data_IF_430932005379
#
_entry.id   IF_430932005379
#
_cell.length_a   1.000
_cell.length_b   1.000
_cell.length_c   1.000
_cell.angle_alpha   90.00
_cell.angle_beta   90.00
_cell.angle_gamma   90.00
#
_symmetry.space_group_name_H-M   'P 1'
#
loop_
_entity.id
_entity.type
_entity.pdbx_description
1 polymer ?
#
# COMPACT_ATOMS: atom_id res chain seq x y z
N UNK A 1 12.33 -13.25 16.40
CA UNK A 1 12.57 -14.74 15.47
C UNK A 1 13.32 -14.51 14.26
N UNK A 2 13.85 -13.65 13.83
CA UNK A 2 15.27 -13.52 12.85
C UNK A 2 16.40 -14.07 13.60
N UNK A 3 16.85 -14.05 14.88
CA UNK A 3 17.62 -14.35 15.19
C UNK A 3 18.12 -15.85 15.37
N UNK A 4 17.13 -16.39 15.37
CA UNK A 4 17.39 -18.24 14.61
C UNK A 4 17.98 -18.14 13.21
N UNK A 5 17.87 -17.62 12.54
CA UNK A 5 18.40 -18.10 10.95
C UNK A 5 19.87 -17.51 11.05
N UNK A 6 20.44 -16.28 11.16
CA UNK A 6 21.60 -16.30 11.53
C UNK A 6 22.94 -16.62 12.05
N UNK A 7 22.28 -16.76 13.64
CA UNK A 7 23.04 -18.21 14.28
C UNK A 7 23.64 -19.41 13.10
N UNK A 8 23.27 -19.95 12.09
CA UNK A 8 23.63 -20.76 11.56
C UNK A 8 24.93 -20.90 10.95
N UNK A 9 25.08 -19.39 10.40
CA UNK A 9 25.99 -19.10 9.50
C UNK A 9 27.47 -18.41 10.22
N UNK A 10 27.69 -18.03 11.67
CA UNK A 10 28.33 -17.32 11.50
C UNK A 10 29.03 -17.88 13.01
N UNK A 11 28.74 -19.23 13.51
CA UNK A 11 28.92 -20.22 14.50
C UNK A 11 30.23 -21.06 14.07
N UNK A 12 30.70 -21.13 12.78
CA UNK A 12 31.80 -22.25 12.51
C UNK A 12 31.88 -23.76 12.51
N UNK A 13 30.68 -24.27 13.84
CA UNK A 13 30.18 -25.70 14.25
C UNK A 13 29.23 -26.37 13.11
N UNK A 14 29.82 -27.01 12.03
CA UNK A 14 28.98 -27.77 11.37
C UNK A 14 27.76 -28.47 12.62
N UNK A 15 26.99 -27.85 12.63
CA UNK A 15 25.75 -28.20 13.24
C UNK A 15 24.80 -29.59 12.42
N UNK A 16 24.94 -30.79 12.58
CA UNK A 16 24.33 -31.67 11.96
C UNK A 16 22.79 -30.88 11.66
N UNK A 17 22.44 -30.94 10.61
CA UNK A 17 21.31 -30.36 10.20
C UNK A 17 20.48 -31.92 10.68
N UNK A 18 19.03 -31.35 11.71
CA UNK A 18 18.60 -32.79 11.95
C UNK A 18 17.88 -33.18 10.53
N UNK A 19 17.57 -34.55 10.90
CA UNK A 19 16.67 -35.97 9.92
C UNK A 19 15.69 -35.83 10.03
N UNK A 20 14.81 -34.88 8.97
CA UNK A 20 13.63 -34.76 8.31
C UNK A 20 13.73 -33.02 8.24
N UNK A 21 14.64 -32.44 8.87
CA UNK A 21 14.36 -30.87 8.66
C UNK A 21 13.42 -30.42 7.77
N UNK A 22 14.46 -30.63 6.36
CA UNK A 22 13.95 -30.68 4.94
C UNK A 22 12.02 -30.70 4.48
N UNK A 23 11.65 -31.95 5.41
CA UNK A 23 10.43 -32.07 5.35
C UNK A 23 9.98 -30.88 5.97
N UNK A 24 10.10 -30.46 7.01
CA UNK A 24 9.57 -29.16 8.36
C UNK A 24 9.08 -27.90 7.22
N UNK A 25 10.67 -27.65 6.70
CA UNK A 25 10.73 -26.28 5.66
C UNK A 25 9.81 -26.75 4.82
N UNK A 26 9.97 -27.85 4.08
CA UNK A 26 8.57 -27.84 3.14
C UNK A 26 7.21 -27.23 3.62
N UNK A 27 6.78 -28.37 4.43
CA UNK A 27 5.87 -27.80 4.95
C UNK A 27 5.07 -26.40 5.84
N UNK A 28 6.61 -25.86 6.38
CA UNK A 28 6.18 -24.32 6.67
C UNK A 28 5.81 -23.20 5.28
N UNK A 29 6.56 -23.92 3.86
CA UNK A 29 6.08 -23.18 3.06
C UNK A 29 4.40 -23.68 2.62
N UNK A 30 4.31 -24.95 2.51
CA UNK A 30 2.80 -25.34 2.41
C UNK A 30 2.13 -24.48 3.39
N UNK A 31 2.34 -24.04 4.88
CA UNK A 31 1.06 -23.60 5.60
C UNK A 31 1.13 -22.13 5.44
N UNK A 32 1.86 -21.39 4.30
CA UNK A 32 1.77 -20.42 4.16
C UNK A 32 1.08 -19.03 3.21
N UNK A 33 0.93 -20.44 2.06
CA UNK A 33 -0.04 -20.38 1.45
C UNK A 33 -1.58 -19.15 1.61
N UNK A 34 -2.24 -19.78 2.73
CA UNK A 34 -3.96 -19.33 2.77
C UNK A 34 -3.22 -17.94 3.53
N UNK A 35 -2.10 -17.51 3.77
CA UNK A 35 -1.34 -15.94 4.34
C UNK A 35 -1.22 -15.26 2.99
N UNK A 36 -1.21 -15.87 1.98
CA UNK A 36 -0.88 -15.21 0.32
C UNK A 36 -2.49 -14.54 -0.15
N UNK A 37 -2.88 -15.95 -0.14
CA UNK A 37 -4.35 -15.84 -0.47
C UNK A 37 -5.07 -14.95 0.27
N UNK A 38 -4.94 -14.86 1.30
CA UNK A 38 -6.05 -13.57 2.24
C UNK A 38 -5.49 -12.12 2.11
N UNK A 39 -3.84 -11.92 1.59
CA UNK A 39 -3.37 -10.76 1.80
C UNK A 39 -4.03 -10.15 0.59
N UNK A 40 -3.81 -11.10 -0.88
CA UNK A 40 -4.33 -10.67 -2.13
C UNK A 40 -5.54 -10.38 -2.02
N UNK A 41 -6.49 -11.02 -1.80
CA UNK A 41 -8.45 -10.84 -1.34
C UNK A 41 -8.64 -10.00 -0.60
N UNK A 42 -7.93 -9.21 0.05
CA UNK A 42 -8.04 -7.98 0.81
C UNK A 42 -7.60 -7.51 0.77
N UNK A 43 -6.06 -6.87 -0.23
CA UNK A 43 -6.30 -5.90 -1.13
C UNK A 43 -6.91 -5.79 -2.14
N UNK A 44 -7.58 -6.66 -3.02
CA UNK A 44 -8.74 -6.20 -4.06
C UNK A 44 -9.70 -5.82 -2.99
N UNK A 45 -10.23 -6.47 -2.07
CA UNK A 45 -11.25 -5.32 -1.50
C UNK A 45 -11.00 -4.27 -1.11
N UNK A 46 -9.48 -3.61 -0.21
CA UNK A 46 -9.54 -2.92 -0.03
C UNK A 46 -9.55 -1.43 -1.13
N UNK A 47 -8.86 -1.97 -2.18
CA UNK A 47 -8.92 -1.50 -3.85
C UNK A 47 -10.24 -0.85 -4.03
N UNK A 48 -11.04 -1.87 -3.99
CA UNK A 48 -12.72 -1.51 -4.65
C UNK A 48 -13.11 -0.67 -3.71
N UNK A 49 -12.84 -0.29 -2.22
CA UNK A 49 -13.42 0.66 -1.15
C UNK A 49 -12.96 1.96 -1.38
N UNK A 50 -11.69 1.77 -1.54
CA UNK A 50 -10.77 3.23 -1.94
C UNK A 50 -11.61 3.84 -3.00
N UNK A 51 -11.53 2.71 -4.57
CA UNK A 51 -12.20 3.29 -5.80
C UNK A 51 -13.67 4.42 -5.17
N UNK A 52 -14.59 3.49 -4.66
CA UNK A 52 -15.72 3.93 -4.44
C UNK A 52 -15.71 4.99 -3.59
N UNK A 53 -14.97 5.64 -2.29
CA UNK A 53 -14.54 6.81 -1.99
C UNK A 53 -13.96 7.56 -2.61
N UNK A 54 -13.06 7.21 -3.45
CA UNK A 54 -12.55 8.40 -4.33
C UNK A 54 -13.90 9.02 -5.45
N UNK A 55 -14.74 8.10 -5.74
CA UNK A 55 -16.06 8.31 -6.52
C UNK A 55 -16.87 9.61 -5.74
N UNK A 56 -17.11 9.20 -4.07
CA UNK A 56 -17.77 9.75 -3.37
C UNK A 56 -16.71 11.10 -3.13
N UNK A 57 -15.65 11.34 -3.28
CA UNK A 57 -14.72 12.41 -2.75
C UNK A 57 -15.12 13.36 -3.92
N UNK A 58 -14.96 13.13 -5.50
CA UNK A 58 -15.06 13.53 -6.28
C UNK A 58 -16.38 14.16 -6.59
N UNK A 59 -17.88 13.44 -6.38
CA UNK A 59 -18.77 14.24 -6.36
C UNK A 59 -18.89 15.34 -5.38
N UNK A 60 -18.69 15.28 -4.26
CA UNK A 60 -18.83 15.91 -3.21
C UNK A 60 -17.87 17.25 -3.81
N UNK A 61 -16.77 17.29 -4.28
CA UNK A 61 -15.72 18.24 -4.52
C UNK A 61 -16.51 18.97 -5.87
N UNK A 62 -17.27 18.63 -6.70
CA UNK A 62 -18.08 19.28 -7.67
C UNK A 62 -18.90 19.80 -7.29
N UNK A 63 -19.47 19.23 -6.25
CA UNK A 63 -20.76 20.25 -5.52
C UNK A 63 -20.34 21.38 -4.91
N UNK A 64 -19.10 21.02 -4.06
CA UNK A 64 -18.39 22.62 -3.33
C UNK A 64 -18.06 23.45 -4.43
N UNK A 65 -17.60 22.92 -5.92
CA UNK A 65 -16.83 23.68 -6.99
C UNK A 65 -18.38 24.52 -7.08
N UNK A 66 -19.33 23.96 -7.36
CA UNK A 66 -20.98 24.70 -7.90
C UNK A 66 -20.70 26.06 -7.03
N UNK A 67 -20.69 25.59 -5.98
CA UNK A 67 -20.85 26.91 -4.57
C UNK A 67 -19.63 27.68 -5.09
N UNK A 68 -18.66 27.36 -5.07
CA UNK A 68 -17.16 28.30 -5.85
C UNK A 68 -17.77 29.22 -6.69
N UNK A 69 -17.94 28.64 -7.60
CA UNK A 69 -18.55 28.68 -9.05
C UNK A 69 -19.61 30.27 -8.79
N UNK A 70 -20.35 29.68 -8.24
CA UNK A 70 -21.47 30.90 -7.98
C UNK A 70 -20.92 32.23 -7.31
N UNK A 71 -20.45 31.78 -6.49
CA UNK A 71 -19.45 32.40 -5.23
C UNK A 71 -18.69 33.58 -6.61
N UNK A 72 -18.04 33.07 -7.58
CA UNK A 72 -17.03 33.29 -8.43
C UNK A 72 -17.76 34.70 -9.65
N UNK A 73 -18.84 34.74 -9.62
CA UNK A 73 -19.68 34.79 -10.59
C UNK A 73 -20.73 36.06 -9.67
N UNK A 74 -20.61 36.24 -8.42
CA UNK A 74 -20.79 37.74 -7.61
C UNK A 74 -19.71 38.70 -7.68
N UNK A 75 -20.96 39.85 -7.79
CA UNK A 75 -19.96 41.64 -7.76
C UNK A 75 -20.21 41.82 -6.54
N UNK A 76 -19.07 41.31 -5.90
CA UNK A 76 -19.32 41.85 -4.33
C UNK A 76 -17.98 40.69 -3.24
N UNK A 77 -18.90 41.63 -1.91
CA UNK A 77 -17.52 40.77 -1.02
C UNK A 77 -17.34 39.18 -0.49
N UNK A 78 -17.50 38.42 -1.86
CA UNK A 78 -17.41 37.16 -1.81
C UNK A 78 -17.01 36.34 -3.02
N UNK A 79 -16.58 37.02 -3.90
CA UNK A 79 -15.51 36.79 -5.17
C UNK A 79 -14.34 35.70 -4.68
N UNK A 80 -13.49 36.87 -3.51
CA UNK A 80 -12.29 36.54 -3.38
C UNK A 80 -12.08 35.09 -2.70
N UNK A 81 -12.71 34.90 -1.51
CA UNK A 81 -13.82 33.59 -1.19
C UNK A 81 -13.98 32.31 -2.02
N UNK A 82 -14.77 32.88 -2.91
CA UNK A 82 -15.05 31.58 -4.52
C UNK A 82 -13.70 31.78 -5.06
N UNK A 83 -12.65 32.28 -5.37
CA UNK A 83 -11.43 32.18 -5.95
C UNK A 83 -10.74 31.17 -5.20
N UNK A 84 -10.37 31.24 -3.91
CA UNK A 84 -9.91 30.59 -3.12
C UNK A 84 -10.20 29.36 -3.00
N UNK A 85 -11.55 29.06 -3.10
CA UNK A 85 -12.30 28.00 -2.90
C UNK A 85 -12.36 27.02 -3.66
N UNK A 86 -11.97 27.19 -5.11
CA UNK A 86 -11.34 27.28 -6.58
C UNK A 86 -10.54 26.09 -6.68
N UNK A 87 -9.57 27.04 -5.74
CA UNK A 87 -8.25 26.48 -5.52
C UNK A 87 -7.92 24.97 -4.27
N UNK A 88 -8.95 24.94 -4.06
CA UNK A 88 -9.24 24.05 -2.77
C UNK A 88 -9.71 23.03 -3.51
N UNK A 89 -10.71 22.90 -4.10
CA UNK A 89 -11.76 22.03 -4.89
C UNK A 89 -10.36 21.69 -6.28
N UNK A 90 -9.46 21.83 -6.76
CA UNK A 90 -8.38 21.58 -7.69
C UNK A 90 -7.60 20.73 -6.78
N UNK A 91 -6.82 20.66 -5.38
CA UNK A 91 -6.06 19.62 -4.71
C UNK A 91 -6.78 18.82 -3.93
N UNK A 92 -8.23 19.35 -3.77
CA UNK A 92 -9.48 18.46 -3.50
C UNK A 92 -9.25 16.86 -4.79
N UNK A 93 -9.14 17.51 -5.88
CA UNK A 93 -9.12 16.05 -7.13
C UNK A 93 -8.10 15.91 -7.61
N UNK A 94 -6.61 16.76 -7.09
CA UNK A 94 -5.87 15.80 -6.41
C UNK A 94 -5.21 15.06 -6.04
N UNK A 95 -5.85 14.81 -4.90
CA UNK A 95 -6.21 14.04 -3.72
C UNK A 95 -7.06 12.79 -4.10
N UNK A 96 -7.72 13.15 -4.60
CA UNK A 96 -8.85 11.75 -5.07
C UNK A 96 -7.66 11.32 -6.42
N UNK A 97 -7.19 11.74 -7.13
CA UNK A 97 -6.65 11.24 -8.05
C UNK A 97 -5.40 10.58 -6.95
N UNK A 98 -5.16 10.86 -6.53
CA UNK A 98 -3.69 10.17 -5.55
C UNK A 98 -4.69 8.50 -5.08
N UNK A 99 -5.48 8.98 -4.01
CA UNK A 99 -6.44 7.87 -3.30
C UNK A 99 -6.51 6.79 -4.44
N UNK A 100 -7.06 6.93 -5.86
CA UNK A 100 -7.19 6.25 -6.87
C UNK A 100 -5.93 5.87 -7.38
N UNK A 101 -4.36 5.84 -7.01
CA UNK A 101 -3.69 5.39 -7.75
C UNK A 101 -3.35 4.63 -6.33
N UNK A 102 -3.41 4.45 -5.23
CA UNK A 102 -3.08 3.90 -4.00
C UNK A 102 -3.97 2.47 -4.35
N UNK A 103 -5.45 2.68 -4.54
CA UNK A 103 -6.69 1.81 -5.27
C UNK A 103 -5.77 1.05 -6.18
N UNK A 104 -5.35 1.52 -7.18
CA UNK A 104 -5.13 0.60 -8.67
C UNK A 104 -3.65 0.11 -8.26
N UNK A 105 -2.78 0.47 -7.24
CA UNK A 105 -1.28 -0.53 -6.94
C UNK A 105 -1.97 -1.70 -6.12
N UNK A 106 -3.09 -1.73 -5.32
CA UNK A 106 -3.61 -2.14 -4.11
C UNK A 106 -3.90 -3.82 -5.49
N UNK A 107 -4.85 -3.16 -6.48
CA UNK A 107 -5.36 -4.14 -6.85
C UNK A 107 -4.46 -4.95 -8.12
N UNK A 108 -4.07 -4.37 -9.04
CA UNK A 108 -3.29 -4.97 -9.69
C UNK A 108 -1.05 -5.42 -9.92
N UNK A 109 -1.20 -4.52 -8.90
CA UNK A 109 0.47 -4.98 -8.26
C UNK A 109 0.37 -5.54 -6.95
N UNK A 110 -0.21 -5.36 -6.22
CA UNK A 110 -0.48 -6.89 -5.20
C UNK A 110 -1.65 -7.92 -5.43
N UNK A 111 -2.91 -7.45 -5.33
CA UNK A 111 -3.68 -8.35 -5.38
C UNK A 111 -3.74 -9.69 -6.72
N UNK A 112 -3.35 -9.09 -7.92
CA UNK A 112 -3.53 -9.50 -9.29
C UNK A 112 -1.29 -10.28 -9.29
N UNK A 113 -0.91 -10.06 -8.58
CA UNK A 113 0.57 -10.39 -8.61
C UNK A 113 0.67 -12.03 -7.61
N UNK A 114 -0.12 -11.61 -6.52
CA UNK A 114 -0.18 -12.68 -5.75
C UNK A 114 -0.71 -14.09 -6.31
N UNK A 115 -2.32 -13.61 -6.74
CA UNK A 115 -3.05 -14.50 -7.60
C UNK A 115 -2.27 -15.12 -8.50
N UNK A 116 -1.86 -14.57 -9.26
CA UNK A 116 -0.48 -15.20 -10.26
C UNK A 116 0.24 -16.06 -9.88
N UNK A 117 1.00 -15.66 -8.70
CA UNK A 117 2.16 -16.15 -8.81
C UNK A 117 1.68 -17.70 -7.59
N UNK A 118 0.52 -17.55 -6.69
CA UNK A 118 0.18 -18.41 -6.12
C UNK A 118 0.57 -19.92 -6.72
N UNK A 119 0.09 -20.20 -7.79
CA UNK A 119 0.29 -21.43 -8.32
C UNK A 119 1.52 -21.82 -8.98
N UNK A 120 2.51 -20.90 -8.99
CA UNK A 120 3.76 -21.18 -9.30
C UNK A 120 4.45 -21.25 -7.99
N UNK A 121 4.60 -20.68 -6.79
CA UNK A 121 4.99 -21.42 -5.37
C UNK A 121 4.26 -22.88 -5.29
N UNK A 122 3.24 -23.10 -5.54
CA UNK A 122 2.20 -24.66 -5.28
C UNK A 122 3.56 -25.39 -5.97
N UNK A 123 3.68 -25.43 -7.23
CA UNK A 123 3.74 -26.75 -8.26
C UNK A 123 6.41 -26.25 -7.34
N UNK A 124 6.74 -24.97 -7.35
CA UNK A 124 7.51 -25.13 -7.05
C UNK A 124 8.10 -25.98 -5.52
N UNK A 125 7.34 -25.63 -4.53
CA UNK A 125 7.35 -26.62 -3.55
C UNK A 125 7.06 -27.91 -3.52
N UNK A 126 5.70 -28.57 -4.20
CA UNK A 126 5.91 -29.87 -4.98
C UNK A 126 7.56 -30.61 -5.41
N UNK A 127 7.65 -29.81 -6.00
CA UNK A 127 8.80 -30.64 -6.70
C UNK A 127 10.02 -30.60 -5.90
N UNK A 128 10.00 -29.52 -4.27
CA UNK A 128 11.41 -29.37 -3.75
C UNK A 128 11.05 -30.35 -2.44
N UNK A 129 9.62 -30.97 -2.12
CA UNK A 129 9.27 -31.88 -1.31
C UNK A 129 9.35 -33.39 -2.19
N UNK A 130 8.89 -33.66 -3.08
CA UNK A 130 9.29 -35.06 -3.82
C UNK A 130 10.85 -35.15 -3.58
N UNK A 131 11.70 -33.64 -3.68
CA UNK A 131 13.15 -34.08 -3.59
C UNK A 131 13.54 -34.67 -1.98
N UNK A 132 13.04 -33.45 -1.55
CA UNK A 132 13.27 -33.45 0.14
C UNK A 132 12.95 -35.20 0.64
N UNK A 133 11.34 -35.93 0.26
CA UNK A 133 10.94 -36.94 0.62
C UNK A 133 12.07 -38.30 0.04
N UNK A 134 12.46 -37.76 -1.39
CA UNK A 134 13.53 -39.01 -2.22
C UNK A 134 14.53 -38.91 -0.65
N UNK A 135 15.29 -38.14 -0.77
CA UNK A 135 16.43 -37.51 0.43
C UNK A 135 16.30 -38.29 1.85
N UNK A 136 15.06 -38.00 2.64
CA UNK A 136 14.81 -38.78 3.38
C UNK A 136 14.37 -40.52 3.33
N UNK A 137 14.16 -41.34 2.04
CA UNK A 137 13.82 -42.47 1.91
C UNK A 137 15.15 -43.12 1.79
N UNK A 138 15.67 -42.68 1.18
CA UNK A 138 17.77 -42.75 0.60
C UNK A 138 18.34 -43.36 2.30
N UNK A 139 18.22 -42.11 2.96
CA UNK A 139 18.72 -41.90 4.24
C UNK A 139 18.13 -42.87 5.02
N UNK A 140 17.06 -43.05 5.14
CA UNK A 140 16.19 -44.42 6.23
C UNK A 140 16.93 -45.71 5.88
N UNK A 141 16.77 -45.98 5.01
CA UNK A 141 17.53 -47.54 4.28
C UNK A 141 18.64 -48.05 4.48
N UNK A 142 19.50 -46.45 4.84
CA UNK A 142 21.12 -47.36 4.73
C UNK A 142 20.85 -47.32 6.46
N UNK A 143 21.76 -48.12 6.99
CA UNK A 143 22.07 -48.95 8.28
C UNK A 143 23.44 -48.33 8.61
N UNK A 144 24.26 -47.88 8.97
CA UNK A 144 25.60 -47.14 9.48
C UNK A 144 25.32 -45.46 10.02
N UNK A 145 26.70 -45.26 9.88
CA UNK A 145 27.34 -43.93 10.17
C UNK A 145 26.48 -43.14 9.30
N UNK A 146 26.20 -41.59 9.40
CA UNK A 146 25.76 -40.69 8.67
C UNK A 146 27.26 -40.49 7.65
N UNK A 147 26.41 -40.59 6.01
CA UNK A 147 27.39 -40.71 4.86
C UNK A 147 27.76 -38.93 5.00
N UNK A 148 28.75 -38.41 4.81
CA UNK A 148 29.15 -36.95 4.30
C UNK A 148 28.36 -36.50 3.16
N UNK A 149 28.56 -37.33 2.16
CA UNK A 149 27.66 -37.02 1.36
C UNK A 149 26.15 -36.76 1.33
N UNK A 150 25.52 -37.24 2.38
CA UNK A 150 24.08 -37.83 2.41
C UNK A 150 23.99 -36.10 3.53
N UNK A 151 24.73 -35.85 4.03
CA UNK A 151 24.83 -34.54 5.03
C UNK A 151 25.39 -33.43 4.42
N UNK A 152 25.75 -33.24 3.03
CA UNK A 152 26.29 -32.17 2.30
C UNK A 152 24.63 -32.65 1.15
N UNK A 153 24.44 -33.34 0.46
CA UNK A 153 22.55 -33.09 -0.01
C UNK A 153 21.80 -32.55 0.57
N UNK A 154 21.83 -32.81 2.14
CA UNK A 154 20.80 -32.62 2.73
C UNK A 154 20.62 -31.07 3.25
N UNK A 155 21.75 -30.35 3.08
CA UNK A 155 22.27 -28.74 3.73
C UNK A 155 21.74 -28.18 2.32
N UNK A 156 22.44 -29.22 1.28
CA UNK A 156 21.97 -28.33 -0.18
C UNK A 156 20.31 -28.21 -0.35
N UNK A 157 19.58 -29.50 -0.39
CA UNK A 157 18.34 -29.19 -0.17
C UNK A 157 17.29 -28.10 0.94
N UNK A 158 18.27 -27.93 2.20
CA UNK A 158 17.79 -26.97 2.72
C UNK A 158 17.80 -25.77 2.27
N UNK A 159 19.30 -25.42 1.91
CA UNK A 159 19.27 -24.08 1.62
C UNK A 159 18.46 -23.61 -0.07
N UNK A 160 18.17 -24.62 -0.54
CA UNK A 160 17.18 -24.71 -1.95
C UNK A 160 15.73 -24.00 -1.34
N UNK A 161 14.90 -24.79 -0.23
CA UNK A 161 13.99 -24.46 0.72
C UNK A 161 13.89 -22.94 0.94
N UNK A 162 14.81 -22.81 1.99
CA UNK A 162 15.11 -21.31 2.10
C UNK A 162 15.33 -20.39 1.51
N UNK A 163 15.92 -20.30 0.56
CA UNK A 163 16.03 -19.46 -0.18
C UNK A 163 14.53 -19.51 -1.03
N UNK A 164 13.66 -20.31 -1.61
CA UNK A 164 12.42 -20.73 -2.29
C UNK A 164 11.60 -19.41 -1.41
N UNK A 165 12.01 -19.52 -0.04
CA UNK A 165 10.95 -19.17 1.31
C UNK A 165 11.24 -17.51 0.98
N UNK A 166 12.49 -17.31 1.52
CA UNK A 166 13.34 -15.97 0.99
C UNK A 166 12.45 -15.45 -0.37
N UNK A 167 12.54 -15.61 -1.39
CA UNK A 167 12.18 -15.51 -2.48
C UNK A 167 10.69 -15.20 -3.03
N UNK A 168 9.75 -15.77 -2.45
CA UNK A 168 7.87 -15.55 -1.75
C UNK A 168 8.36 -14.33 -1.35
N UNK A 169 8.60 -14.26 0.01
CA UNK A 169 8.76 -12.39 0.79
C UNK A 169 9.21 -11.50 0.01
N UNK A 170 10.23 -11.57 -0.19
CA UNK A 170 11.10 -10.84 -1.49
C UNK A 170 10.16 -10.30 -2.58
N UNK A 171 9.30 -11.47 -3.36
CA UNK A 171 8.58 -11.01 -4.14
C UNK A 171 6.79 -10.20 -3.61
N UNK A 172 6.31 -10.78 -3.01
CA UNK A 172 5.69 -10.13 -1.64
C UNK A 172 5.83 -8.52 -1.64
N UNK A 173 7.20 -8.49 -0.84
CA UNK A 173 7.69 -6.90 -0.64
C UNK A 173 7.71 -5.95 -1.76
N UNK A 174 8.17 -6.58 -2.83
CA UNK A 174 8.32 -6.19 -4.23
C UNK A 174 6.95 -5.51 -4.93
N UNK A 175 5.92 -6.49 -4.75
CA UNK A 175 4.44 -6.24 -4.66
C UNK A 175 4.12 -5.13 -4.04
N UNK A 176 4.20 -4.88 -2.95
CA UNK A 176 3.74 -3.59 -1.58
C UNK A 176 5.05 -2.46 -2.10
N UNK A 177 5.85 -2.67 -3.00
CA UNK A 177 6.52 -0.97 -3.22
C UNK A 177 6.02 0.15 -3.85
N UNK A 178 4.95 -0.53 -4.71
CA UNK A 178 4.10 0.42 -6.11
C UNK A 178 3.12 0.84 -5.05
N UNK A 179 2.35 0.52 -4.16
CA UNK A 179 1.67 0.73 -2.83
C UNK A 179 2.09 1.28 -1.81
N UNK A 180 3.15 1.77 -1.75
CA UNK A 180 3.92 2.36 -0.60
C UNK A 180 4.36 3.45 -1.28
N UNK A 181 4.81 3.39 -2.55
CA UNK A 181 5.42 4.85 -3.24
C UNK A 181 4.17 5.79 -3.14
N UNK A 182 2.87 4.75 -3.99
CA UNK A 182 1.25 5.59 -4.26
C UNK A 182 1.10 6.45 -2.78
N UNK A 183 1.25 6.05 -1.67
CA UNK A 183 0.61 6.15 -0.11
C UNK A 183 1.23 7.65 -0.30
N UNK A 184 3.22 7.29 -0.33
CA UNK A 184 3.73 8.83 -0.29
C UNK A 184 3.17 9.97 -1.04
N UNK A 185 3.01 9.35 -2.38
CA UNK A 185 3.02 10.45 -3.26
C UNK A 185 1.13 11.19 -2.81
N UNK A 186 0.15 10.30 -1.84
CA UNK A 186 -0.95 10.87 -1.49
C UNK A 186 -0.90 11.87 -0.46
N UNK A 187 0.58 11.31 0.28
CA UNK A 187 0.50 12.52 1.59
C UNK A 187 1.09 13.43 1.36
N UNK A 188 1.90 13.49 0.11
CA UNK A 188 2.93 14.80 0.07
C UNK A 188 1.48 15.86 -0.87
N UNK A 189 0.38 15.33 -1.20
CA UNK A 189 -0.74 16.79 -1.98
C UNK A 189 -0.51 17.19 -0.43
N UNK A 190 -0.69 17.01 0.72
CA UNK A 190 -1.03 17.42 1.99
C UNK A 190 -0.18 18.87 2.39
N UNK A 191 1.01 18.90 1.75
CA UNK A 191 1.24 19.52 2.16
C UNK A 191 1.13 21.41 0.86
N UNK A 192 0.40 20.83 -0.13
CA UNK A 192 -0.35 21.57 -0.85
C UNK A 192 -1.83 21.93 -1.02
N UNK A 193 -2.69 21.03 -0.09
CA UNK A 193 -3.51 21.22 0.40
C UNK A 193 -3.91 22.43 1.88
N UNK A 194 -2.54 22.42 2.80
CA UNK A 194 -2.47 22.99 4.01
C UNK A 194 -2.27 24.33 3.63
N UNK A 195 -1.61 24.18 2.30
CA UNK A 195 -1.42 25.80 1.63
C UNK A 195 -2.15 26.76 1.39
N UNK A 196 -2.98 26.16 0.49
CA UNK A 196 -4.97 26.45 -0.28
C UNK A 196 -5.84 26.45 0.99
N UNK A 197 -5.70 25.63 2.08
CA UNK A 197 -6.32 26.22 3.29
C UNK A 197 -5.89 27.55 4.10
N UNK A 198 -4.79 27.47 4.58
CA UNK A 198 -4.02 28.62 4.87
C UNK A 198 -4.98 30.16 3.96
N UNK A 199 -3.98 29.92 2.71
CA UNK A 199 -4.79 30.60 1.79
C UNK A 199 -6.29 31.40 2.38
N UNK A 200 -7.32 30.08 2.15
CA UNK A 200 -8.90 30.66 2.39
C UNK A 200 -8.67 31.05 3.97
N UNK A 201 -8.62 30.42 4.69
CA UNK A 201 -8.56 30.86 6.50
C UNK A 201 -8.12 32.58 6.26
N UNK A 202 -7.22 33.09 5.58
CA UNK A 202 -6.92 34.03 5.80
C UNK A 202 -7.77 35.10 5.27
N UNK A 203 -8.35 34.36 4.18
CA UNK A 203 -9.37 35.64 3.49
C UNK A 203 -10.51 35.45 3.83
N UNK A 204 -11.24 34.27 4.65
CA UNK A 204 -12.60 34.65 5.48
C UNK A 204 -12.12 35.14 6.59
N UNK A 205 -10.77 35.39 7.47
CA UNK A 205 -10.88 36.29 8.33
C UNK A 205 -10.58 37.99 8.19
N UNK A 206 -10.32 38.30 7.18
CA UNK A 206 -10.24 39.56 6.67
C UNK A 206 -11.50 40.05 6.63
N UNK A 207 -12.43 39.10 6.02
CA UNK A 207 -13.66 39.65 5.95
C UNK A 207 -14.54 39.73 7.30
N UNK A 208 -14.25 38.95 8.52
CA UNK A 208 -14.74 39.43 9.42
C UNK A 208 -14.54 40.43 10.23
N UNK A 209 -13.06 41.30 10.15
CA UNK A 209 -12.53 42.21 10.49
C UNK A 209 -13.14 43.48 9.45
N UNK A 210 -13.47 43.17 8.35
CA UNK A 210 -14.29 44.43 7.45
C UNK A 210 -15.49 44.49 8.00
N UNK A 211 -16.41 43.41 8.14
CA UNK A 211 -17.98 43.62 8.32
C UNK A 211 -17.93 43.88 9.53
N UNK A 212 -17.08 44.32 10.85
CA UNK A 212 -17.54 44.52 11.95
C UNK A 212 -16.73 45.80 11.74
N UNK A 213 -16.45 46.52 10.27
CA UNK A 213 -16.19 48.11 10.44
C UNK A 213 -17.20 48.37 8.99
N UNK A 214 -17.89 47.89 8.75
CA UNK A 214 -18.89 48.75 7.39
C UNK A 214 -19.46 49.31 8.08
N UNK A 215 -18.72 51.03 7.55
CA UNK A 215 -19.34 51.96 7.98
C UNK A 215 -19.71 52.45 6.78
N UNK A 216 -19.87 51.40 5.74
CA UNK A 216 -20.31 51.57 3.97
C UNK A 216 -22.11 51.32 4.26
N UNK A 217 -22.78 51.42 4.80
CA UNK A 217 -24.43 51.24 5.11
C UNK A 217 -24.74 52.43 5.45
N UNK A 218 -24.35 53.22 6.18
CA UNK A 218 -24.48 54.32 6.34
C UNK A 218 -24.89 55.57 5.26
N UNK A 219 -24.64 55.20 4.64
CA UNK A 219 -24.70 56.20 3.24
C UNK A 219 -25.91 55.90 1.83
N UNK A 220 -26.78 55.33 2.02
CA UNK A 220 -27.55 55.06 1.14
C UNK A 220 -27.51 55.94 0.20
N UNK A 221 -27.03 55.49 -1.30
CA UNK A 221 -27.65 55.91 -2.31
C UNK A 221 -27.17 55.26 -3.74
N UNK A 222 -26.15 54.08 -3.09
CA UNK A 222 -25.47 53.18 -4.36
C UNK A 222 -25.66 51.70 -4.05
N UNK A 223 -26.82 50.99 -3.45
CA UNK A 223 -27.08 50.05 -3.17
C UNK A 223 -27.67 48.71 -4.44
N UNK A 224 -27.88 49.93 -5.36
CA UNK A 224 -28.38 49.08 -6.54
C UNK A 224 -26.94 48.19 -7.87
N UNK A 225 -26.04 48.62 -7.06
CA UNK A 225 -24.94 48.63 -7.71
C UNK A 225 -24.23 47.24 -7.31
N UNK A 226 -24.35 46.65 -5.84
CA UNK A 226 -23.87 45.38 -5.30
C UNK A 226 -24.48 44.16 -5.61
N UNK A 227 -25.42 44.10 -6.84
CA UNK A 227 -26.29 42.84 -6.97
C UNK A 227 -25.70 42.48 -8.75
#
# INVERSE_FOLDING_TARGET
>A
MYESAYAWTLAGVIMDVPKGFPQKLVSSLQQSYPAWEMVGQRAQKLSAQLRATAACLAGFVDSVQAVSDYANNLKGAARDMGVCMTRVCMRERALEHRLRAVADALADETAVSIQQRATYWKQRTAELDKTAAKHVKKVRTRKGRPDPSAVAEQRQLCSQILSEQRTQFSFFIGTLMPVLNAEISLLDEGSHIRQVVDNLDSTVKVDYLCTTSCSWLENSHDVALCF
#
